data_IF_881299367998
#
_entry.id   IF_881299367998
#
_cell.length_a   1.000
_cell.length_b   1.000
_cell.length_c   1.000
_cell.angle_alpha   90.00
_cell.angle_beta   90.00
_cell.angle_gamma   90.00
#
_symmetry.space_group_name_H-M   'P 1'
#
loop_
_entity.id
_entity.type
_entity.pdbx_description
1 polymer ?
#
# COMPACT_ATOMS: atom_id res chain seq x y z
N UNK A 1 25.12 -38.01 10.87
CA UNK A 1 24.79 -36.16 10.44
C UNK A 1 23.45 -35.99 10.49
N UNK A 2 23.28 -34.89 11.47
CA UNK A 2 22.04 -34.73 11.96
C UNK A 2 21.96 -32.74 11.49
N UNK A 3 20.90 -32.81 10.38
CA UNK A 3 20.93 -31.62 10.31
C UNK A 3 20.02 -30.66 11.33
N UNK A 4 20.12 -30.23 12.32
CA UNK A 4 19.48 -29.04 12.93
C UNK A 4 18.76 -28.32 11.75
N UNK A 5 17.17 -28.20 11.76
CA UNK A 5 16.67 -27.27 10.70
C UNK A 5 16.39 -26.05 11.78
N UNK A 6 16.66 -24.87 11.75
CA UNK A 6 16.07 -24.07 13.15
C UNK A 6 15.44 -22.96 12.15
N UNK A 7 14.38 -23.18 12.80
CA UNK A 7 12.81 -22.53 12.44
C UNK A 7 12.81 -21.38 12.55
N UNK A 8 12.58 -19.60 12.08
CA UNK A 8 12.75 -18.85 12.42
C UNK A 8 11.50 -18.38 13.06
N UNK A 9 11.36 -18.24 14.31
CA UNK A 9 9.87 -17.50 15.63
C UNK A 9 9.56 -16.63 15.27
N UNK A 10 8.31 -17.06 14.69
CA UNK A 10 7.51 -15.62 14.17
C UNK A 10 6.59 -15.47 15.09
N UNK A 11 6.87 -14.45 15.96
CA UNK A 11 6.08 -14.09 17.23
C UNK A 11 4.57 -13.54 17.01
N UNK A 12 3.61 -14.25 16.54
CA UNK A 12 1.86 -13.53 16.63
C UNK A 12 1.61 -13.64 18.01
N UNK A 13 1.64 -12.65 18.27
CA UNK A 13 0.24 -12.48 19.60
C UNK A 13 -1.20 -12.76 19.57
N UNK A 14 -1.75 -13.38 20.13
CA UNK A 14 -3.33 -13.09 20.18
C UNK A 14 -3.55 -12.12 21.81
N UNK A 15 -4.19 -11.38 21.62
CA UNK A 15 -4.21 -10.15 22.39
C UNK A 15 -4.04 -10.25 23.96
N UNK A 16 -3.93 -8.81 24.05
CA UNK A 16 -3.71 -8.46 25.67
C UNK A 16 -2.71 -9.19 26.92
N UNK A 17 -1.23 -9.45 26.44
CA UNK A 17 -0.72 -10.09 27.40
C UNK A 17 0.78 -8.76 27.47
N UNK A 18 0.62 -8.15 28.75
CA UNK A 18 2.36 -7.62 29.35
C UNK A 18 2.81 -6.92 28.67
N UNK A 19 3.73 -5.93 29.37
CA UNK A 19 4.47 -4.73 29.28
C UNK A 19 5.80 -5.05 29.48
N UNK A 20 5.80 -6.50 30.30
CA UNK A 20 6.48 -7.15 31.42
C UNK A 20 7.79 -7.99 30.50
N UNK A 21 7.25 -8.38 28.99
CA UNK A 21 8.08 -8.98 28.22
C UNK A 21 9.50 -8.42 27.78
N UNK A 22 9.10 -7.11 27.39
CA UNK A 22 10.24 -5.70 26.93
C UNK A 22 11.96 -5.74 27.66
N UNK A 23 11.45 -6.52 28.74
CA UNK A 23 12.37 -6.29 30.02
C UNK A 23 14.07 -7.24 29.76
N UNK A 24 13.38 -8.29 28.72
CA UNK A 24 14.82 -9.05 28.65
C UNK A 24 15.57 -9.09 27.14
N UNK A 25 15.72 -7.84 26.50
CA UNK A 25 16.45 -7.37 25.83
C UNK A 25 18.14 -7.20 25.84
N UNK A 26 18.84 -7.83 25.48
CA UNK A 26 20.32 -8.26 25.86
C UNK A 26 20.87 -6.33 25.77
N UNK A 27 20.97 -5.50 26.73
CA UNK A 27 21.57 -4.24 26.97
C UNK A 27 22.83 -3.94 25.99
N UNK A 28 22.59 -3.30 25.20
CA UNK A 28 23.51 -2.87 23.83
C UNK A 28 23.18 -1.33 24.13
N UNK A 29 24.82 -0.83 24.37
CA UNK A 29 25.08 0.56 24.84
C UNK A 29 24.47 1.66 23.34
N UNK A 30 24.00 1.45 22.61
CA UNK A 30 23.93 2.03 21.60
C UNK A 30 22.49 3.05 21.66
N UNK A 31 21.79 4.05 21.72
CA UNK A 31 20.63 4.51 21.88
C UNK A 31 19.60 3.87 20.78
N UNK A 32 18.98 2.97 20.86
CA UNK A 32 17.79 2.00 19.79
C UNK A 32 17.18 3.29 19.49
N UNK A 33 17.17 3.46 18.67
CA UNK A 33 16.27 4.01 17.11
C UNK A 33 14.64 3.41 16.64
N UNK A 34 13.64 3.26 16.60
CA UNK A 34 12.71 2.25 16.25
C UNK A 34 12.38 3.11 14.86
N UNK A 35 12.82 2.38 13.93
CA UNK A 35 12.81 2.69 12.00
C UNK A 35 11.03 2.05 12.17
N UNK A 36 10.33 2.94 11.50
CA UNK A 36 8.48 2.45 11.26
C UNK A 36 9.16 3.42 9.58
N UNK A 37 8.24 2.12 9.38
CA UNK A 37 8.00 1.53 7.84
C UNK A 37 6.36 2.24 7.68
N UNK A 38 6.08 3.75 6.54
CA UNK A 38 5.27 4.16 6.75
C UNK A 38 4.48 3.47 5.75
N UNK A 39 3.28 3.29 5.33
CA UNK A 39 2.70 2.77 4.06
C UNK A 39 2.04 3.96 3.47
N UNK A 40 1.79 3.78 1.71
CA UNK A 40 1.41 4.79 0.83
C UNK A 40 -0.21 5.34 1.53
N UNK A 41 -0.84 4.25 2.18
CA UNK A 41 -2.52 4.16 3.05
C UNK A 41 -2.58 4.86 3.64
N UNK A 42 -4.06 5.45 4.05
CA UNK A 42 -4.31 6.72 4.84
C UNK A 42 -5.15 5.52 5.50
N UNK A 43 -4.77 5.21 6.97
CA UNK A 43 -5.69 3.90 8.02
C UNK A 43 -5.45 5.34 8.73
N UNK A 44 -6.23 4.55 10.40
CA UNK A 44 -6.41 4.96 11.57
C UNK A 44 -5.20 5.79 12.13
N UNK A 45 -4.18 6.27 11.47
CA UNK A 45 -3.18 7.67 11.88
C UNK A 45 -2.86 7.88 13.49
N UNK A 46 -3.83 7.94 14.29
CA UNK A 46 -3.67 7.99 15.43
C UNK A 46 -3.83 7.04 16.19
N UNK A 47 -4.15 5.63 15.68
CA UNK A 47 -4.11 4.83 16.41
C UNK A 47 -2.95 4.00 15.98
N UNK A 48 -2.44 4.04 14.95
CA UNK A 48 -0.71 4.13 14.92
C UNK A 48 0.01 4.73 15.22
N UNK A 49 -0.19 5.81 15.59
CA UNK A 49 0.77 6.76 16.44
C UNK A 49 0.71 6.84 18.01
N UNK A 50 -0.33 6.16 18.01
CA UNK A 50 -0.04 5.67 19.89
C UNK A 50 0.70 4.32 20.15
N UNK A 51 1.08 3.42 19.06
CA UNK A 51 1.23 2.68 19.49
C UNK A 51 2.96 2.98 19.37
N UNK A 52 3.36 3.28 18.04
CA UNK A 52 4.49 3.91 17.50
C UNK A 52 5.11 4.98 18.44
N UNK A 53 4.00 5.43 19.58
CA UNK A 53 4.67 6.60 20.74
C UNK A 53 4.98 5.46 21.35
N UNK A 54 4.36 4.13 22.06
CA UNK A 54 4.03 3.27 23.14
C UNK A 54 5.65 2.61 22.64
N UNK A 55 5.87 1.85 21.60
CA UNK A 55 6.99 1.23 21.84
C UNK A 55 8.50 2.16 21.83
N UNK A 56 8.24 3.36 21.08
CA UNK A 56 9.56 4.40 21.30
C UNK A 56 9.61 4.35 22.36
N UNK A 57 9.08 5.23 23.42
CA UNK A 57 8.71 5.19 24.66
C UNK A 57 9.62 4.38 25.72
N UNK A 58 8.93 2.90 25.21
CA UNK A 58 9.76 1.52 25.92
C UNK A 58 11.22 1.40 25.54
N UNK A 59 11.30 1.94 23.91
CA UNK A 59 12.47 1.70 23.36
C UNK A 59 13.95 2.74 23.66
N UNK A 60 13.29 3.72 24.27
CA UNK A 60 14.65 4.78 24.86
C UNK A 60 14.64 6.34 23.15
N UNK A 61 13.35 6.60 23.31
CA UNK A 61 12.88 7.78 22.64
C UNK A 61 13.44 8.36 21.24
N UNK A 62 13.68 7.80 20.52
CA UNK A 62 13.97 7.57 19.02
C UNK A 62 13.20 7.22 18.26
N UNK A 63 12.81 7.77 17.35
CA UNK A 63 12.06 7.12 15.95
C UNK A 63 12.40 7.82 14.57
N UNK A 64 12.38 6.73 14.05
CA UNK A 64 12.93 7.39 12.10
C UNK A 64 11.59 6.67 11.24
N UNK A 65 10.72 7.65 10.90
CA UNK A 65 9.69 7.27 10.11
C UNK A 65 10.48 7.55 7.97
N UNK A 66 10.31 6.20 7.75
CA UNK A 66 10.63 5.71 6.41
C UNK A 66 9.33 5.87 6.12
N UNK A 67 9.30 6.72 4.86
CA UNK A 67 8.37 6.33 3.67
C UNK A 67 9.13 6.40 2.19
N UNK A 68 8.15 5.50 1.44
CA UNK A 68 8.81 4.91 -0.39
C UNK A 68 7.97 5.27 -1.12
N UNK A 69 8.14 6.29 -1.50
CA UNK A 69 7.06 6.82 -2.88
C UNK A 69 7.37 6.05 -4.09
N UNK A 70 6.35 5.75 -4.61
CA UNK A 70 6.39 5.19 -6.35
C UNK A 70 6.20 5.68 -7.13
N UNK A 71 5.72 6.94 -6.88
CA UNK A 71 4.85 8.17 -7.59
C UNK A 71 5.01 9.37 -7.37
N UNK A 72 5.43 10.63 -8.47
CA UNK A 72 5.79 11.67 -7.93
C UNK A 72 4.40 12.68 -7.48
N UNK A 73 2.98 11.99 -8.26
CA UNK A 73 1.82 12.21 -7.73
C UNK A 73 1.48 12.44 -6.31
N UNK A 74 2.04 11.43 -5.75
CA UNK A 74 1.77 10.60 -4.21
C UNK A 74 2.91 10.96 -3.13
N UNK A 75 3.73 12.22 -4.15
CA UNK A 75 5.06 12.44 -2.93
C UNK A 75 4.20 13.76 -1.98
N UNK A 76 3.04 14.50 -2.46
CA UNK A 76 2.69 15.41 -1.46
C UNK A 76 1.89 15.40 -0.33
N UNK A 77 1.75 13.77 -0.70
CA UNK A 77 -0.04 13.55 -0.20
C UNK A 77 1.08 12.30 1.25
N UNK A 78 1.88 11.69 0.47
CA UNK A 78 2.99 10.82 1.42
C UNK A 78 3.75 11.77 2.73
N UNK A 79 3.90 12.82 1.90
CA UNK A 79 4.88 13.98 2.66
C UNK A 79 3.83 14.67 3.66
N UNK A 80 2.80 15.06 3.62
CA UNK A 80 1.85 15.43 4.47
C UNK A 80 1.52 14.62 5.88
N UNK A 81 1.51 12.97 5.10
CA UNK A 81 1.56 11.98 6.69
C UNK A 81 2.65 11.62 7.24
N UNK A 82 3.73 11.71 6.72
CA UNK A 82 4.79 11.69 7.39
C UNK A 82 4.71 12.77 8.27
N UNK A 83 4.67 14.10 8.41
CA UNK A 83 4.44 15.34 9.16
C UNK A 83 3.46 15.07 10.08
N UNK A 84 1.88 14.59 9.77
CA UNK A 84 0.79 14.05 10.25
C UNK A 84 1.38 13.33 11.90
N UNK A 85 2.00 11.89 11.27
CA UNK A 85 2.20 11.15 11.92
C UNK A 85 3.73 11.58 12.87
N UNK A 86 4.42 12.31 12.52
CA UNK A 86 5.72 12.93 13.19
C UNK A 86 5.10 14.02 14.35
N UNK A 87 4.05 14.60 13.92
CA UNK A 87 3.49 15.38 15.06
C UNK A 87 2.89 15.04 15.90
N UNK A 88 2.60 13.46 15.77
CA UNK A 88 1.62 13.12 17.29
C UNK A 88 2.24 11.80 17.59
N UNK A 89 3.49 11.37 17.05
CA UNK A 89 4.18 10.49 18.06
C UNK A 89 5.63 11.39 18.55
N UNK A 90 6.02 12.45 18.10
CA UNK A 90 6.62 13.41 18.85
C UNK A 90 6.42 14.10 19.41
N UNK A 91 7.37 14.29 21.05
CA UNK A 91 6.81 14.70 22.21
C UNK A 91 8.34 14.95 23.01
N UNK A 92 8.56 15.96 23.69
CA UNK A 92 9.76 16.48 24.86
C UNK A 92 10.41 15.08 25.10
N UNK A 93 10.05 13.85 24.90
CA UNK A 93 11.15 12.53 25.14
C UNK A 93 11.19 11.76 24.27
N UNK A 94 10.69 11.62 22.79
CA UNK A 94 10.59 11.16 21.66
C UNK A 94 10.88 12.12 20.39
N UNK A 95 12.28 11.65 20.33
CA UNK A 95 12.39 12.53 19.11
C UNK A 95 12.53 11.60 18.06
N UNK A 96 11.58 12.80 16.59
CA UNK A 96 11.17 11.72 15.81
C UNK A 96 11.70 12.64 14.57
N UNK A 97 12.57 11.93 13.40
CA UNK A 97 12.88 11.95 12.52
C UNK A 97 12.17 11.52 10.89
N UNK A 98 11.73 12.35 9.83
CA UNK A 98 10.78 11.63 8.66
C UNK A 98 12.07 11.94 7.60
N UNK A 99 12.09 10.36 6.88
CA UNK A 99 12.31 10.61 5.26
C UNK A 99 11.52 10.17 4.67
N UNK A 100 12.00 9.93 3.09
CA UNK A 100 10.85 10.18 2.32
C UNK A 100 11.97 9.58 1.29
N UNK A 101 11.60 8.51 0.66
CA UNK A 101 12.84 8.50 -0.97
C UNK A 101 11.27 7.93 -2.18
N UNK A 102 12.32 7.91 -3.39
CA UNK A 102 11.65 7.67 -4.39
C UNK A 102 12.18 6.26 -4.98
N UNK A 103 11.80 5.52 -4.92
CA UNK A 103 11.81 4.05 -5.35
C UNK A 103 10.77 2.97 -5.26
N UNK A 104 11.37 1.76 -5.64
CA UNK A 104 10.23 0.55 -5.63
C UNK A 104 11.15 -0.43 -4.75
N UNK A 105 11.99 -0.34 -4.02
CA UNK A 105 12.72 -1.52 -3.57
C UNK A 105 12.96 -1.12 -1.84
N UNK A 106 12.06 -1.08 -0.81
CA UNK A 106 12.36 -1.25 0.39
C UNK A 106 13.79 -1.74 1.08
N UNK A 107 13.73 -2.57 0.59
CA UNK A 107 15.40 -3.68 1.25
C UNK A 107 16.11 -2.26 1.13
N UNK A 108 16.67 -1.84 0.41
CA UNK A 108 18.02 -1.50 -0.21
C UNK A 108 17.69 0.07 0.73
N UNK A 109 16.40 0.74 0.92
CA UNK A 109 16.09 1.82 1.45
C UNK A 109 16.31 1.90 2.88
N UNK A 110 15.66 0.59 3.61
CA UNK A 110 15.98 0.23 4.99
C UNK A 110 17.43 0.14 5.21
N UNK A 111 18.26 -1.17 4.44
CA UNK A 111 19.45 -1.54 4.43
C UNK A 111 20.52 0.08 4.47
N UNK A 112 20.04 1.28 3.61
CA UNK A 112 20.70 2.40 3.74
C UNK A 112 20.44 3.21 4.65
N UNK A 113 19.63 2.76 5.99
CA UNK A 113 19.35 3.92 6.74
C UNK A 113 18.92 2.95 8.40
N UNK A 114 19.34 1.62 7.86
CA UNK A 114 19.31 0.57 9.27
C UNK A 114 21.15 0.59 9.76
N UNK A 115 21.15 0.73 11.61
CA UNK A 115 22.05 0.56 12.04
C UNK A 115 22.31 -0.79 12.98
N UNK A 116 23.11 -1.34 13.53
CA UNK A 116 23.26 -2.43 14.33
C UNK A 116 22.26 -1.87 15.83
N UNK A 117 21.17 -3.00 16.25
CA UNK A 117 20.49 -2.44 17.30
C UNK A 117 19.47 -1.95 17.35
N UNK A 118 18.91 -1.13 16.05
CA UNK A 118 17.56 -0.78 15.62
C UNK A 118 16.23 -2.30 15.34
N UNK A 119 15.40 -1.38 15.66
CA UNK A 119 14.11 -2.26 15.77
C UNK A 119 13.79 -1.22 14.57
N UNK A 120 12.97 -2.53 13.73
CA UNK A 120 12.31 -2.35 12.77
C UNK A 120 10.44 -2.18 12.86
N UNK A 121 9.83 -1.44 13.05
CA UNK A 121 8.27 -1.80 13.19
C UNK A 121 7.75 -1.26 11.71
N UNK A 122 7.14 -2.62 10.97
CA UNK A 122 6.40 -2.91 9.98
C UNK A 122 4.52 -2.73 10.38
N UNK A 123 3.66 -2.24 9.22
CA UNK A 123 2.61 -2.74 8.84
C UNK A 123 2.35 -3.80 8.69
N UNK A 124 1.10 -4.73 9.02
CA UNK A 124 1.19 -6.30 8.79
C UNK A 124 0.71 -6.74 7.12
N UNK A 125 0.32 -5.20 6.10
CA UNK A 125 -0.37 -5.47 5.67
C UNK A 125 0.54 -4.51 4.42
N UNK A 126 1.75 -4.26 4.60
CA UNK A 126 2.61 -3.63 3.46
C UNK A 126 3.49 -4.95 2.78
N UNK A 127 3.08 -5.08 1.57
CA UNK A 127 3.44 -5.29 0.47
C UNK A 127 4.70 -5.08 -0.17
N UNK A 128 5.41 -5.67 -0.40
CA UNK A 128 6.67 -5.16 -0.90
C UNK A 128 7.25 -6.24 -2.01
N UNK A 129 8.17 -5.61 -2.78
CA UNK A 129 8.58 -6.16 -3.90
C UNK A 129 7.51 -6.53 -5.07
N UNK A 130 7.86 -7.15 -6.67
CA UNK A 130 7.49 -7.84 -7.20
C UNK A 130 6.11 -8.84 -7.25
N UNK A 131 6.64 -9.13 -5.98
CA UNK A 131 5.60 -10.60 -5.95
C UNK A 131 4.93 -10.55 -4.72
N UNK A 132 4.18 -9.28 -4.34
CA UNK A 132 3.10 -8.96 -3.12
C UNK A 132 3.77 -9.84 -1.69
N UNK A 133 5.30 -10.07 -1.43
CA UNK A 133 4.82 -10.81 -0.54
C UNK A 133 5.37 -9.84 0.74
N UNK A 134 4.42 -10.07 1.88
CA UNK A 134 4.76 -9.30 2.94
C UNK A 134 5.95 -8.85 3.56
N UNK A 135 6.11 -7.37 3.70
CA UNK A 135 7.47 -6.84 3.92
C UNK A 135 8.26 -7.52 5.55
N UNK A 136 6.88 -7.58 6.10
CA UNK A 136 7.68 -8.81 7.51
C UNK A 136 8.44 -9.83 6.89
N UNK A 137 8.28 -10.68 5.67
CA UNK A 137 8.83 -11.62 5.64
C UNK A 137 9.83 -11.99 4.94
N UNK A 138 10.15 -10.42 4.24
CA UNK A 138 11.32 -10.09 3.39
C UNK A 138 12.12 -9.34 4.59
N UNK A 139 11.74 -8.31 5.45
CA UNK A 139 12.69 -8.11 6.30
C UNK A 139 13.33 -9.05 7.54
N UNK A 140 12.38 -10.11 7.88
CA UNK A 140 13.25 -10.75 8.66
C UNK A 140 14.00 -11.68 7.80
N UNK A 141 13.94 -12.18 6.57
CA UNK A 141 14.49 -13.15 6.28
C UNK A 141 15.98 -12.44 5.63
N UNK A 142 16.13 -10.95 5.11
CA UNK A 142 17.31 -10.78 5.24
C UNK A 142 18.00 -10.02 5.94
N UNK A 143 16.99 -9.27 7.04
CA UNK A 143 17.67 -8.67 8.19
C UNK A 143 17.62 -9.34 9.26
N UNK A 144 18.90 -9.74 9.82
CA UNK A 144 18.53 -10.56 10.73
C UNK A 144 18.48 -9.48 12.86
N UNK A 145 17.46 -8.71 12.40
CA UNK A 145 17.08 -7.78 13.51
C UNK A 145 15.19 -8.51 14.08
N UNK A 146 15.06 -8.02 15.03
CA UNK A 146 13.77 -7.94 15.60
C UNK A 146 12.50 -7.11 14.74
N UNK A 147 11.90 -7.62 14.12
CA UNK A 147 10.16 -6.98 13.18
C UNK A 147 9.78 -7.05 13.79
N UNK A 148 9.05 -5.96 14.37
CA UNK A 148 7.37 -5.72 15.49
C UNK A 148 6.36 -5.16 14.31
N UNK A 149 5.22 -6.20 14.04
CA UNK A 149 4.08 -6.05 13.11
C UNK A 149 3.30 -5.41 13.89
N UNK A 150 2.68 -3.95 13.24
CA UNK A 150 1.41 -3.57 14.16
C UNK A 150 0.42 -3.79 12.96
N UNK A 151 -0.08 -4.96 14.04
CA UNK A 151 -1.34 -5.52 13.54
C UNK A 151 -3.11 -4.70 13.14
N UNK A 152 -3.29 -3.68 14.06
CA UNK A 152 -4.71 -3.66 14.13
C UNK A 152 -5.03 -1.98 14.14
N UNK A 153 -4.45 -1.90 12.49
CA UNK A 153 -5.04 -0.54 11.78
C UNK A 153 -6.19 -1.59 11.26
N UNK A 154 -7.18 -1.35 11.40
CA UNK A 154 -8.50 -1.06 11.13
C UNK A 154 -9.02 -0.39 9.51
N UNK A 155 -8.57 -1.54 8.61
CA UNK A 155 -8.56 -0.67 7.01
C UNK A 155 -9.80 -0.43 7.36
N UNK A 156 -10.29 0.69 6.92
CA UNK A 156 -11.04 1.03 6.30
C UNK A 156 -10.65 1.02 4.21
N UNK A 157 -11.31 -0.11 3.95
CA UNK A 157 -11.30 -1.28 2.62
C UNK A 157 -10.27 0.10 1.68
N UNK A 158 -8.86 -0.53 1.54
CA UNK A 158 -8.04 -0.39 0.80
C UNK A 158 -8.83 -0.21 -0.75
N UNK A 159 -9.57 1.02 -1.19
CA UNK A 159 -10.24 1.09 -2.41
C UNK A 159 -9.91 0.04 -3.19
N UNK A 160 -10.37 -1.02 -3.56
CA UNK A 160 -10.18 -1.97 -4.27
C UNK A 160 -9.17 -1.45 -5.83
N UNK A 161 -8.06 -1.96 -5.46
CA UNK A 161 -7.33 -1.59 -6.96
C UNK A 161 -7.83 -2.05 -7.86
N UNK A 162 -8.00 -0.87 -8.56
CA UNK A 162 -8.80 -0.72 -10.11
C UNK A 162 -7.65 -1.14 -11.18
N UNK A 163 -7.61 -2.23 -11.29
CA UNK A 163 -6.80 -3.30 -12.16
C UNK A 163 -7.01 -3.76 -13.15
N UNK A 164 -8.68 -3.20 -13.61
CA UNK A 164 -8.42 -3.24 -14.46
C UNK A 164 -8.03 -1.99 -15.42
N UNK A 165 -6.98 -2.24 -16.12
CA UNK A 165 -5.95 -1.53 -16.58
C UNK A 165 -7.17 -0.02 -17.48
N UNK A 166 -6.73 1.18 -16.84
CA UNK A 166 -7.07 1.58 -17.88
C UNK A 166 -7.11 1.35 -19.41
N UNK A 167 -6.45 1.10 -19.94
CA UNK A 167 -6.29 0.16 -21.23
C UNK A 167 -8.06 -0.71 -21.53
N UNK A 168 -8.06 -1.46 -21.12
CA UNK A 168 -9.46 -2.34 -20.52
C UNK A 168 -11.06 -1.65 -20.61
N UNK A 169 -11.19 -0.60 -19.73
CA UNK A 169 -11.51 0.60 -20.05
C UNK A 169 -11.85 1.67 -20.85
N UNK A 170 -11.11 2.00 -21.69
CA UNK A 170 -10.89 2.72 -23.15
C UNK A 170 -11.12 1.50 -24.45
N UNK A 171 -10.49 0.63 -24.05
CA UNK A 171 -10.70 -0.62 -25.42
C UNK A 171 -12.24 -1.06 -25.54
N UNK A 172 -12.73 -1.38 -24.58
CA UNK A 172 -14.33 -1.30 -24.58
C UNK A 172 -15.01 -0.61 -24.88
N UNK A 173 -15.21 0.75 -24.80
CA UNK A 173 -15.35 1.83 -25.51
C UNK A 173 -15.01 1.97 -27.04
N UNK A 174 -13.71 2.44 -27.27
CA UNK A 174 -13.15 2.15 -28.66
C UNK A 174 -13.95 0.72 -29.32
N UNK A 175 -14.21 -0.22 -28.67
CA UNK A 175 -14.95 -1.77 -29.30
C UNK A 175 -16.32 -1.56 -30.11
N UNK A 176 -16.62 -0.87 -28.80
CA UNK A 176 -18.29 -0.28 -29.01
C UNK A 176 -18.43 0.36 -30.27
N UNK A 177 -17.78 1.46 -30.37
CA UNK A 177 -17.48 2.63 -31.40
C UNK A 177 -17.82 1.95 -32.74
N UNK A 178 -16.38 1.04 -32.61
CA UNK A 178 -15.88 0.42 -34.03
C UNK A 178 -16.79 -0.18 -34.43
N UNK A 179 -17.10 -0.96 -33.79
CA UNK A 179 -18.58 -2.20 -33.81
C UNK A 179 -20.07 -1.66 -34.06
N UNK A 180 -20.33 -0.40 -34.13
CA UNK A 180 -21.35 0.05 -34.31
C UNK A 180 -20.95 1.31 -35.57
N UNK A 181 -20.00 1.54 -35.81
CA UNK A 181 -19.39 2.10 -37.18
C UNK A 181 -19.48 1.13 -38.31
N UNK A 182 -18.47 -0.36 -37.66
CA UNK A 182 -18.69 -1.22 -38.81
C UNK A 182 -20.33 -1.74 -39.24
N UNK A 183 -21.07 -1.88 -37.96
CA UNK A 183 -23.07 -2.48 -38.26
C UNK A 183 -23.47 -1.06 -39.80
N UNK A 184 -23.14 0.05 -39.05
CA UNK A 184 -23.93 1.35 -39.69
C UNK A 184 -23.61 1.68 -41.30
N UNK A 185 -21.91 0.92 -41.48
CA UNK A 185 -21.00 0.54 -42.56
C UNK A 185 -22.10 -0.33 -43.79
N UNK A 186 -22.64 -1.56 -43.42
CA UNK A 186 -23.03 -2.78 -43.78
C UNK A 186 -24.46 -2.15 -44.21
N UNK A 187 -25.25 -1.95 -42.94
CA UNK A 187 -26.46 -0.98 -43.23
C UNK A 187 -27.06 -0.21 -44.61
N UNK A 188 -25.75 0.73 -44.61
CA UNK A 188 -25.48 1.65 -46.10
C UNK A 188 -25.73 0.61 -46.87
N UNK A 189 -25.08 -0.61 -47.15
CA UNK A 189 -24.62 -0.71 -48.45
C UNK A 189 -26.22 -1.69 -48.59
N UNK A 190 -27.27 -2.18 -47.66
CA UNK A 190 -28.56 -2.16 -48.01
C UNK A 190 -29.70 -1.53 -49.09
N UNK A 191 -30.03 -1.93 -49.77
CA UNK A 191 -31.16 -0.94 -50.69
C UNK A 191 -32.66 -1.40 -50.19
N UNK A 192 -33.44 -0.12 -49.14
CA UNK A 192 -34.47 -0.28 -48.74
C UNK A 192 -34.97 0.61 -48.32
N UNK A 193 -35.68 1.90 -48.70
CA UNK A 193 -35.72 3.49 -48.20
C UNK A 193 -36.38 3.99 -47.29
N UNK A 194 -37.03 2.58 -46.33
CA UNK A 194 -37.86 2.87 -45.59
C UNK A 194 -36.89 2.43 -43.79
N UNK A 195 -36.69 1.27 -43.88
CA UNK A 195 -36.13 0.41 -42.73
C UNK A 195 -34.40 0.63 -42.40
N UNK A 196 -34.24 1.13 -43.85
CA UNK A 196 -32.60 1.81 -43.19
C UNK A 196 -32.83 2.88 -42.01
N UNK A 197 -33.72 3.87 -42.65
CA UNK A 197 -33.84 5.02 -41.66
C UNK A 197 -34.21 4.49 -40.21
N UNK A 198 -35.21 3.99 -39.96
CA UNK A 198 -35.45 3.11 -38.46
C UNK A 198 -34.37 2.53 -37.92
N UNK A 199 -33.72 1.60 -38.71
CA UNK A 199 -32.55 0.65 -37.71
C UNK A 199 -31.24 2.20 -37.53
N UNK A 200 -30.91 2.85 -38.34
CA UNK A 200 -30.14 3.58 -38.02
C UNK A 200 -30.20 4.47 -36.71
N UNK A 201 -31.60 5.10 -36.63
CA UNK A 201 -31.80 5.59 -35.44
C UNK A 201 -31.56 4.22 -34.27
N UNK A 202 -32.14 3.28 -34.76
CA UNK A 202 -32.26 2.43 -33.30
C UNK A 202 -30.90 1.52 -32.93
N UNK A 203 -29.96 1.79 -33.91
CA UNK A 203 -28.46 1.60 -33.64
C UNK A 203 -27.79 2.87 -32.89
N UNK A 204 -28.16 3.83 -33.28
CA UNK A 204 -27.88 4.98 -32.19
C UNK A 204 -27.70 5.05 -30.67
N UNK A 205 -29.24 4.51 -30.34
CA UNK A 205 -29.67 4.85 -29.67
C UNK A 205 -29.22 3.48 -28.41
N UNK A 206 -28.49 2.64 -29.03
CA UNK A 206 -28.18 1.32 -28.65
C UNK A 206 -27.09 1.51 -28.22
N UNK A 207 -26.33 2.14 -29.24
CA UNK A 207 -24.99 2.97 -28.70
C UNK A 207 -24.33 3.11 -27.69
N UNK A 208 -25.56 4.44 -27.33
CA UNK A 208 -25.72 5.42 -26.30
C UNK A 208 -26.09 4.73 -25.09
N UNK A 209 -26.65 3.44 -24.99
CA UNK A 209 -27.50 3.25 -23.75
C UNK A 209 -25.72 2.01 -23.32
N UNK A 210 -25.24 1.31 -24.69
CA UNK A 210 -24.36 0.61 -24.11
C UNK A 210 -22.75 1.33 -23.72
N UNK A 211 -22.96 2.71 -24.37
CA UNK A 211 -21.58 3.80 -23.81
C UNK A 211 -21.86 3.92 -22.51
N UNK A 212 -23.33 4.29 -22.13
CA UNK A 212 -23.43 4.58 -20.67
C UNK A 212 -23.76 3.40 -19.45
N UNK A 213 -24.40 2.17 -19.81
CA UNK A 213 -24.16 0.89 -19.45
C UNK A 213 -22.45 0.36 -18.80
N UNK A 214 -21.42 0.95 -19.88
CA UNK A 214 -20.04 0.33 -19.73
C UNK A 214 -19.46 1.42 -18.95
N UNK A 215 -19.74 2.65 -19.27
CA UNK A 215 -19.33 3.69 -17.92
C UNK A 215 -19.55 3.57 -16.62
N UNK A 216 -20.86 3.11 -16.45
CA UNK A 216 -21.30 2.42 -14.94
C UNK A 216 -20.82 1.46 -14.51
N UNK A 217 -20.35 0.74 -14.85
CA UNK A 217 -19.83 -0.68 -14.40
C UNK A 217 -18.10 -0.23 -13.52
N UNK A 218 -17.94 1.29 -14.04
CA UNK A 218 -16.18 1.79 -14.02
C UNK A 218 -16.65 3.11 -13.91
N UNK A 219 -16.77 3.24 -12.25
CA UNK A 219 -16.93 4.46 -11.56
C UNK A 219 -15.49 5.35 -11.34
#
# INVERSE_FOLDING_TARGET
>A
MNKLTVSPAVLSLPGATSYNDLASLPASEEPRRLIVLVPDSEGDVVGAARKIWGLANALGGSVQFLALCKDIDYEPRLRRHLVTLSAMVGDDIVMVESKLEFGRNWLRFVNANWHEGDVIACFAEQKAGWLHRPLNQILASNINTSVYVINELYQTDSKRSNWIPETLMWAGAVGIIAGFFWLQSRLIQMPGDWAHNTLMYFSVFFEVFLLWGWNSLFP
#
